data_IF_631277144412
#
_entry.id   IF_631277144412
#
_cell.length_a   1.000
_cell.length_b   1.000
_cell.length_c   1.000
_cell.angle_alpha   90.00
_cell.angle_beta   90.00
_cell.angle_gamma   90.00
#
_symmetry.space_group_name_H-M   'P 1'
#
loop_
_entity.id
_entity.type
_entity.pdbx_description
1 polymer ?
#
# COMPACT_ATOMS: atom_id res chain seq x y z
N UNK A 1 -53.37 -40.82 -39.64
CA UNK A 1 -52.45 -40.89 -40.74
C UNK A 1 -51.82 -39.78 -40.44
N UNK A 2 -50.63 -40.01 -40.85
CA UNK A 2 -49.41 -38.41 -40.68
C UNK A 2 -49.64 -37.96 -42.18
N UNK A 3 -49.67 -36.81 -42.55
CA UNK A 3 -50.13 -35.79 -42.97
C UNK A 3 -48.74 -36.05 -44.22
N UNK A 4 -48.87 -35.90 -45.69
CA UNK A 4 -47.93 -36.26 -46.91
C UNK A 4 -46.85 -35.43 -46.44
N UNK A 5 -45.92 -35.94 -46.78
CA UNK A 5 -44.54 -35.27 -47.01
C UNK A 5 -44.74 -34.12 -47.42
N UNK A 6 -44.04 -32.83 -47.37
CA UNK A 6 -44.48 -31.89 -48.52
C UNK A 6 -42.77 -32.33 -49.59
N UNK A 7 -43.35 -31.86 -50.73
CA UNK A 7 -42.64 -31.61 -52.10
C UNK A 7 -41.39 -31.37 -51.57
N UNK A 8 -40.36 -32.11 -52.23
CA UNK A 8 -38.96 -31.51 -52.48
C UNK A 8 -38.56 -30.06 -52.60
N UNK A 9 -38.05 -29.04 -52.11
CA UNK A 9 -37.69 -27.80 -52.67
C UNK A 9 -37.09 -27.83 -54.28
N UNK A 10 -37.36 -26.73 -55.01
CA UNK A 10 -36.79 -26.53 -56.42
C UNK A 10 -35.08 -26.29 -56.26
N UNK A 11 -34.24 -26.58 -57.44
CA UNK A 11 -33.12 -26.60 -56.92
C UNK A 11 -32.31 -25.49 -56.50
N UNK A 12 -33.14 -24.26 -57.19
CA UNK A 12 -33.31 -22.79 -57.20
C UNK A 12 -33.84 -22.02 -55.81
N UNK A 13 -34.31 -22.86 -55.39
CA UNK A 13 -34.74 -22.42 -53.58
C UNK A 13 -33.92 -22.56 -53.01
N UNK A 14 -33.43 -24.17 -53.32
CA UNK A 14 -32.52 -24.71 -52.38
C UNK A 14 -30.68 -23.57 -52.06
N UNK A 15 -31.02 -23.35 -53.71
CA UNK A 15 -29.85 -22.27 -53.84
C UNK A 15 -29.80 -20.46 -53.55
N UNK A 16 -31.24 -20.67 -53.35
CA UNK A 16 -31.33 -19.20 -52.64
C UNK A 16 -31.27 -19.10 -51.32
N UNK A 17 -31.80 -20.32 -50.63
CA UNK A 17 -31.58 -20.47 -49.22
C UNK A 17 -30.09 -20.22 -48.52
N UNK A 18 -29.49 -21.59 -48.99
CA UNK A 18 -28.13 -21.44 -49.04
C UNK A 18 -27.34 -19.97 -49.38
N UNK A 19 -27.73 -19.24 -50.43
CA UNK A 19 -27.05 -17.84 -50.76
C UNK A 19 -27.33 -17.05 -49.42
N UNK A 20 -28.48 -17.13 -48.88
CA UNK A 20 -29.02 -15.97 -48.05
C UNK A 20 -28.12 -16.31 -46.99
N UNK A 21 -28.72 -17.52 -46.36
CA UNK A 21 -27.75 -18.15 -44.89
C UNK A 21 -26.31 -17.31 -44.82
N UNK A 22 -25.03 -17.84 -45.97
CA UNK A 22 -24.17 -17.84 -46.09
C UNK A 22 -23.73 -16.35 -46.25
N UNK A 23 -24.79 -15.35 -46.37
CA UNK A 23 -24.35 -13.81 -46.61
C UNK A 23 -24.97 -13.52 -45.10
N UNK A 24 -25.98 -13.70 -44.70
CA UNK A 24 -26.00 -13.68 -43.05
C UNK A 24 -25.21 -14.16 -42.58
N UNK A 25 -24.19 -14.87 -42.69
CA UNK A 25 -22.89 -15.63 -41.72
C UNK A 25 -21.88 -14.28 -41.90
N UNK A 26 -21.71 -14.32 -43.16
CA UNK A 26 -20.55 -13.08 -43.27
C UNK A 26 -20.89 -11.77 -42.76
N UNK A 27 -22.50 -11.47 -43.17
CA UNK A 27 -22.20 -10.55 -42.42
C UNK A 27 -22.14 -10.19 -41.09
N UNK A 28 -23.12 -11.03 -40.42
CA UNK A 28 -22.35 -11.19 -38.71
C UNK A 28 -21.29 -11.58 -38.42
N UNK A 29 -20.05 -11.96 -39.13
CA UNK A 29 -19.13 -12.61 -38.68
C UNK A 29 -18.34 -11.25 -38.97
N UNK A 30 -18.50 -10.31 -39.91
CA UNK A 30 -18.22 -9.15 -40.13
C UNK A 30 -18.03 -8.19 -39.38
N UNK A 31 -19.47 -7.70 -38.67
CA UNK A 31 -20.26 -7.04 -37.64
C UNK A 31 -19.72 -7.16 -36.58
N UNK A 32 -19.42 -8.24 -35.65
CA UNK A 32 -18.56 -9.51 -34.67
C UNK A 32 -17.41 -8.62 -35.09
N UNK A 33 -16.34 -9.08 -36.10
CA UNK A 33 -15.31 -8.82 -36.35
C UNK A 33 -14.94 -7.31 -35.61
N UNK A 34 -15.83 -6.43 -36.39
CA UNK A 34 -15.68 -4.49 -36.32
C UNK A 34 -16.02 -4.13 -34.88
N UNK A 35 -16.62 -4.85 -34.19
CA UNK A 35 -17.00 -4.78 -32.59
C UNK A 35 -16.36 -4.74 -31.63
N UNK A 36 -15.45 -6.40 -31.93
CA UNK A 36 -13.93 -6.55 -31.54
C UNK A 36 -13.08 -5.99 -31.60
N UNK A 37 -12.44 -5.26 -32.61
CA UNK A 37 -11.48 -4.23 -33.26
C UNK A 37 -12.06 -2.71 -32.30
N UNK A 38 -13.27 -2.66 -32.20
CA UNK A 38 -13.38 -1.23 -31.46
C UNK A 38 -13.60 -1.39 -30.24
N UNK A 39 -14.15 -2.58 -29.32
CA UNK A 39 -13.43 -2.71 -28.32
C UNK A 39 -12.26 -2.97 -27.78
N UNK A 40 -11.07 -3.49 -28.58
CA UNK A 40 -10.04 -3.42 -28.25
C UNK A 40 -9.00 -2.30 -28.17
N UNK A 41 -9.74 -1.50 -29.44
CA UNK A 41 -8.97 0.00 -29.21
C UNK A 41 -9.32 0.57 -28.42
N UNK A 42 -10.71 0.52 -27.73
CA UNK A 42 -11.05 1.53 -26.90
C UNK A 42 -10.35 1.01 -25.40
N UNK A 43 -10.44 -0.27 -25.16
CA UNK A 43 -9.47 -0.98 -23.84
C UNK A 43 -8.18 -0.76 -24.03
N UNK A 44 -7.56 -0.72 -25.01
CA UNK A 44 -6.18 -0.27 -24.98
C UNK A 44 -6.15 1.29 -24.67
N UNK A 45 -6.59 2.20 -25.41
CA UNK A 45 -7.18 3.48 -25.44
C UNK A 45 -7.12 4.14 -23.60
N UNK A 46 -7.92 3.56 -23.24
CA UNK A 46 -8.64 3.64 -21.68
C UNK A 46 -7.51 2.65 -20.53
N UNK A 47 -6.84 1.71 -20.80
CA UNK A 47 -5.43 1.27 -20.60
C UNK A 47 -4.26 2.52 -20.45
N UNK A 48 -3.92 2.95 -21.90
CA UNK A 48 -3.02 3.82 -21.56
C UNK A 48 -3.61 5.03 -21.04
N UNK A 49 -4.31 4.93 -21.05
CA UNK A 49 -4.75 6.73 -20.38
C UNK A 49 -4.73 6.89 -18.47
N UNK A 50 -5.50 5.38 -18.24
CA UNK A 50 -5.19 4.73 -16.77
C UNK A 50 -3.71 4.52 -16.53
N UNK A 51 -2.92 4.30 -17.45
CA UNK A 51 -1.50 4.05 -17.11
C UNK A 51 -0.52 5.13 -16.85
N UNK A 52 -1.18 6.40 -18.14
CA UNK A 52 -0.60 7.66 -17.76
C UNK A 52 -1.04 8.45 -16.42
N UNK A 53 -2.03 8.21 -15.53
CA UNK A 53 -2.34 8.68 -14.55
C UNK A 53 -1.62 7.78 -13.55
N UNK A 54 -1.81 6.41 -13.47
CA UNK A 54 -0.95 6.18 -12.52
C UNK A 54 0.59 6.18 -12.26
N UNK A 55 1.16 6.48 -13.29
CA UNK A 55 2.50 7.11 -13.23
C UNK A 55 2.62 8.39 -12.39
N UNK A 56 1.84 9.54 -12.90
CA UNK A 56 2.10 10.76 -12.96
C UNK A 56 1.60 11.28 -11.06
N UNK A 57 0.46 9.96 -10.62
CA UNK A 57 0.21 10.06 -9.29
C UNK A 57 1.47 9.44 -8.61
N UNK A 58 2.07 8.46 -9.04
CA UNK A 58 3.22 7.90 -8.25
C UNK A 58 4.63 8.82 -8.29
N UNK A 59 4.61 9.41 -9.07
CA UNK A 59 5.59 10.11 -9.59
C UNK A 59 5.15 11.89 -8.58
N UNK A 60 4.22 12.33 -8.62
CA UNK A 60 3.86 13.38 -8.16
C UNK A 60 3.96 13.34 -5.83
N UNK A 61 3.46 11.51 -5.81
CA UNK A 61 3.64 11.27 -4.38
C UNK A 61 5.10 11.03 -3.76
N UNK A 62 6.38 10.95 -5.09
CA UNK A 62 7.52 10.80 -4.47
C UNK A 62 7.88 11.75 -5.12
N UNK A 63 7.57 12.89 -5.30
CA UNK A 63 8.07 14.34 -5.33
C UNK A 63 7.72 15.11 -4.09
N UNK A 64 6.80 14.97 -3.96
CA UNK A 64 6.10 15.80 -2.70
C UNK A 64 6.46 14.86 -1.25
N UNK A 65 6.61 13.23 -1.20
CA UNK A 65 7.62 13.19 -0.14
C UNK A 65 8.81 13.46 0.01
N UNK A 66 10.06 13.95 -0.89
CA UNK A 66 11.22 14.32 -0.97
C UNK A 66 10.76 15.61 -0.59
N UNK A 67 9.93 16.92 -0.37
CA UNK A 67 9.73 17.93 -0.58
C UNK A 67 9.43 17.95 0.82
N UNK A 68 8.66 16.68 1.52
CA UNK A 68 8.16 17.20 2.81
C UNK A 68 9.04 16.63 3.85
N UNK A 69 9.78 15.46 3.54
CA UNK A 69 11.00 14.88 4.87
C UNK A 69 11.59 16.39 4.99
N UNK A 70 12.59 16.90 4.08
CA UNK A 70 13.41 17.52 4.75
C UNK A 70 12.95 18.63 5.60
N UNK A 71 11.85 19.67 5.40
CA UNK A 71 11.05 20.74 6.63
C UNK A 71 11.23 19.71 7.51
N UNK A 72 10.57 18.14 7.55
CA UNK A 72 10.25 17.84 8.84
C UNK A 72 11.49 16.69 9.42
N UNK A 73 12.05 16.76 9.22
CA UNK A 73 13.29 15.95 9.58
C UNK A 73 14.47 17.57 10.47
N UNK A 74 14.31 18.48 9.48
CA UNK A 74 14.43 19.87 10.01
C UNK A 74 13.73 20.19 11.48
N UNK A 75 12.92 20.00 11.54
CA UNK A 75 11.76 20.19 12.67
C UNK A 75 12.13 19.46 13.60
N UNK A 76 11.81 17.68 13.51
CA UNK A 76 12.35 16.81 14.44
C UNK A 76 13.83 17.21 14.80
N UNK A 77 15.02 17.31 13.61
CA UNK A 77 16.81 17.83 14.17
C UNK A 77 16.70 18.87 15.51
N UNK A 78 15.88 20.11 15.39
CA UNK A 78 15.99 21.19 15.92
C UNK A 78 15.31 20.28 17.57
N UNK A 79 13.82 20.06 17.26
CA UNK A 79 13.24 19.76 18.49
C UNK A 79 14.07 19.06 19.59
N UNK A 80 14.68 17.72 18.93
CA UNK A 80 15.68 16.75 19.45
C UNK A 80 16.79 17.46 20.11
N UNK A 81 17.36 18.45 19.32
CA UNK A 81 18.49 19.23 20.08
C UNK A 81 17.67 20.11 21.50
N UNK A 82 16.89 20.69 21.47
CA UNK A 82 16.13 21.42 22.04
C UNK A 82 16.01 20.55 23.49
N UNK A 83 15.57 19.22 23.00
CA UNK A 83 15.51 18.21 24.37
C UNK A 83 16.47 17.82 25.30
N UNK A 84 17.67 17.38 23.79
CA UNK A 84 19.05 17.40 24.97
C UNK A 84 19.63 18.70 25.42
N UNK A 85 18.93 19.78 25.76
CA UNK A 85 19.39 21.38 26.05
C UNK A 85 20.74 21.16 25.68
N UNK A 86 21.06 21.19 23.99
CA UNK A 86 22.67 21.25 23.12
C UNK A 86 23.57 22.65 23.94
N UNK A 87 22.69 23.75 23.59
CA UNK A 87 22.96 24.98 23.66
C UNK A 87 22.16 25.50 25.25
N UNK A 88 22.62 24.90 26.10
CA UNK A 88 21.68 25.34 27.39
C UNK A 88 20.88 24.82 28.22
N UNK A 89 19.73 25.35 29.39
CA UNK A 89 18.71 24.90 29.40
C UNK A 89 18.03 25.77 28.51
N UNK A 90 16.51 24.90 29.08
CA UNK A 90 15.59 25.54 28.41
C UNK A 90 14.52 26.50 29.18
N UNK A 91 14.89 27.22 30.09
CA UNK A 91 14.33 27.54 31.52
C UNK A 91 13.13 26.95 32.09
N UNK A 92 11.64 26.93 31.33
CA UNK A 92 10.77 26.61 32.00
C UNK A 92 10.42 25.00 31.43
N UNK A 93 10.09 24.36 32.46
CA UNK A 93 10.12 22.94 32.11
C UNK A 93 8.71 22.65 30.93
N UNK A 94 7.45 23.64 30.69
CA UNK A 94 6.63 23.64 29.64
C UNK A 94 7.50 23.47 28.63
N UNK A 95 8.34 24.01 28.03
CA UNK A 95 9.30 24.45 26.80
C UNK A 95 9.46 22.42 26.63
N UNK A 96 10.33 21.93 27.59
CA UNK A 96 10.59 20.50 26.97
C UNK A 96 9.17 19.52 26.50
N UNK A 97 8.07 19.86 27.51
CA UNK A 97 7.11 19.75 26.79
C UNK A 97 6.81 19.84 25.42
N UNK A 98 6.38 20.88 25.46
CA UNK A 98 6.17 21.57 24.28
C UNK A 98 6.72 20.91 22.59
N UNK A 99 8.31 21.12 23.38
CA UNK A 99 9.49 20.55 22.23
C UNK A 99 9.24 18.89 21.69
N UNK A 100 8.71 18.24 22.99
CA UNK A 100 8.88 16.96 22.81
C UNK A 100 7.69 16.64 21.84
N UNK A 101 6.71 17.50 22.44
CA UNK A 101 4.88 17.28 21.20
C UNK A 101 5.34 17.59 19.68
N UNK A 102 5.99 18.65 19.76
CA UNK A 102 6.62 19.30 18.03
C UNK A 102 7.52 17.92 17.30
N UNK A 103 8.64 17.15 18.21
CA UNK A 103 8.90 16.12 17.90
C UNK A 103 8.26 15.25 17.45
N UNK A 104 7.15 14.28 18.39
CA UNK A 104 6.50 13.28 18.49
C UNK A 104 5.91 13.54 16.92
N UNK A 105 4.52 15.19 17.06
CA UNK A 105 4.06 15.39 15.49
C UNK A 105 4.81 15.16 14.38
N UNK A 106 5.64 15.64 14.51
CA UNK A 106 6.97 15.64 13.46
C UNK A 106 7.35 14.11 12.62
N UNK A 107 7.76 13.40 13.83
CA UNK A 107 7.79 11.97 13.73
C UNK A 107 6.20 11.07 13.14
N UNK A 108 5.49 11.31 13.90
CA UNK A 108 3.91 11.01 13.39
C UNK A 108 3.46 11.48 11.48
N UNK A 109 3.97 12.67 11.28
CA UNK A 109 3.87 12.82 10.07
C UNK A 109 4.67 12.35 8.96
N UNK A 110 5.99 12.23 9.45
CA UNK A 110 7.23 11.47 8.23
C UNK A 110 6.44 10.32 8.45
N UNK A 111 6.11 9.26 8.98
CA UNK A 111 5.64 8.25 9.07
C UNK A 111 4.40 8.18 8.27
N UNK A 112 3.88 8.75 8.64
CA UNK A 112 2.52 9.12 7.36
C UNK A 112 2.52 9.31 5.51
N UNK A 113 3.57 10.30 5.47
CA UNK A 113 3.65 10.15 3.99
C UNK A 113 4.81 9.21 3.54
N UNK A 114 5.65 7.81 4.70
CA UNK A 114 6.14 7.03 4.14
C UNK A 114 5.73 6.00 3.82
N UNK A 115 4.16 5.79 4.68
CA UNK A 115 2.53 4.92 4.40
C UNK A 115 2.33 4.80 3.16
N UNK A 116 2.03 6.30 2.82
CA UNK A 116 0.85 7.22 1.29
C UNK A 116 2.50 6.83 0.48
N UNK A 117 3.21 6.96 0.33
CA UNK A 117 4.20 6.36 -0.50
C UNK A 117 4.61 4.60 -0.76
N UNK A 118 4.68 4.08 0.32
CA UNK A 118 4.82 2.66 0.26
C UNK A 118 3.48 2.15 -0.59
N UNK A 119 1.99 2.68 -0.41
CA UNK A 119 1.15 2.58 -0.97
C UNK A 119 1.24 2.81 -2.35
N UNK A 120 1.52 3.93 -2.84
CA UNK A 120 1.98 4.42 -4.24
C UNK A 120 2.66 2.72 -5.05
N UNK A 121 3.93 3.23 -4.26
CA UNK A 121 4.76 1.75 -4.91
C UNK A 121 4.57 0.66 -5.27
N UNK A 122 3.43 0.30 -3.82
CA UNK A 122 2.16 -1.26 -4.72
C UNK A 122 1.44 -1.21 -5.61
N UNK A 123 0.53 0.04 -5.77
CA UNK A 123 -0.06 0.44 -6.76
C UNK A 123 0.55 0.55 -8.09
N UNK A 124 1.36 0.69 -8.27
CA UNK A 124 2.46 1.25 -9.48
C UNK A 124 2.91 -0.14 -9.59
N UNK A 125 2.79 -1.37 -8.98
CA UNK A 125 4.22 -2.66 -9.09
C UNK A 125 5.63 -2.50 -8.87
N UNK A 126 5.98 -1.13 -8.33
CA UNK A 126 7.37 -0.83 -8.14
C UNK A 126 7.70 -1.26 -7.21
N UNK A 127 7.54 -1.94 -5.98
CA UNK A 127 8.01 -2.10 -4.37
C UNK A 127 8.59 -3.32 -5.15
N UNK A 128 9.75 -3.29 -4.84
CA UNK A 128 10.87 -4.17 -4.79
C UNK A 128 10.81 -4.84 -3.13
N UNK A 129 11.10 -6.16 -3.34
CA UNK A 129 11.31 -6.59 -1.96
C UNK A 129 12.43 -7.69 -2.18
N UNK A 130 13.56 -7.57 -0.81
CA UNK A 130 14.32 -8.14 -0.71
C UNK A 130 14.14 -9.78 0.10
N UNK A 131 14.63 -10.48 -1.06
CA UNK A 131 14.07 -11.75 -0.29
C UNK A 131 16.11 -12.38 0.16
N UNK A 132 15.64 -12.69 1.92
CA UNK A 132 16.87 -12.47 2.57
C UNK A 132 16.90 -13.24 3.49
N UNK A 133 17.38 -13.93 4.75
CA UNK A 133 17.47 -14.76 5.35
C UNK A 133 17.76 -13.83 6.50
N UNK A 134 16.57 -13.79 7.58
CA UNK A 134 15.88 -13.25 8.56
C UNK A 134 15.99 -13.78 9.64
N UNK A 135 17.02 -13.28 10.58
CA UNK A 135 17.26 -13.96 11.99
C UNK A 135 15.90 -13.21 12.56
N UNK A 136 14.95 -14.29 13.40
CA UNK A 136 14.04 -13.58 14.62
C UNK A 136 14.39 -13.29 15.38
N UNK A 137 15.57 -13.67 15.90
CA UNK A 137 16.24 -13.04 17.65
C UNK A 137 16.48 -11.37 17.08
N UNK A 138 17.03 -11.26 16.16
CA UNK A 138 17.40 -9.66 16.04
C UNK A 138 16.63 -9.30 15.27
N UNK A 139 15.38 -9.39 14.51
CA UNK A 139 14.82 -8.16 14.40
C UNK A 139 13.81 -7.84 15.66
N UNK A 140 12.89 -9.11 16.09
CA UNK A 140 12.51 -8.64 17.57
C UNK A 140 12.86 -8.05 18.13
N UNK A 141 14.32 -8.62 18.64
CA UNK A 141 15.24 -7.40 19.71
C UNK A 141 15.29 -6.27 19.46
N UNK A 142 15.95 -5.82 17.96
CA UNK A 142 15.84 -4.21 17.50
C UNK A 142 14.46 -3.77 17.58
N UNK A 143 13.37 -4.46 17.27
CA UNK A 143 12.33 -3.74 17.44
C UNK A 143 11.67 -3.23 18.87
N UNK A 144 11.99 -3.93 19.74
CA UNK A 144 11.57 -3.70 20.95
C UNK A 144 12.53 -2.68 21.76
N UNK A 145 14.12 -2.97 21.08
CA UNK A 145 14.71 -1.76 22.20
C UNK A 145 14.07 -0.39 21.57
N UNK A 146 13.92 -0.52 20.33
CA UNK A 146 13.14 0.80 19.90
C UNK A 146 12.08 1.21 20.38
N UNK A 147 11.01 0.71 21.07
CA UNK A 147 9.83 0.90 21.44
C UNK A 147 10.12 0.83 22.88
N UNK A 148 11.32 0.76 23.39
CA UNK A 148 11.48 0.72 25.06
C UNK A 148 10.98 1.98 25.82
N UNK A 149 11.56 2.94 25.10
CA UNK A 149 11.57 4.24 25.65
C UNK A 149 10.27 4.78 25.38
N UNK A 150 9.41 4.15 24.72
CA UNK A 150 7.87 4.72 24.59
C UNK A 150 7.30 3.73 25.49
N UNK A 151 7.21 2.77 25.29
CA UNK A 151 6.74 1.64 26.43
C UNK A 151 6.40 2.00 27.94
N UNK A 152 8.25 2.50 28.31
CA UNK A 152 8.06 3.12 29.57
C UNK A 152 7.15 4.60 29.90
N UNK A 153 7.54 5.15 28.68
CA UNK A 153 6.29 6.45 28.91
C UNK A 153 5.20 6.26 28.79
N UNK A 154 4.32 5.50 27.81
CA UNK A 154 3.40 4.71 28.28
C UNK A 154 2.97 3.96 29.48
N UNK A 155 3.76 3.76 30.20
CA UNK A 155 3.26 2.67 31.60
C UNK A 155 3.07 1.48 30.71
N UNK A 156 3.67 0.63 30.01
CA UNK A 156 3.53 -0.68 29.53
C UNK A 156 4.33 -1.41 29.56
N UNK A 157 4.47 -2.90 30.55
CA UNK A 157 5.26 -3.58 30.26
C UNK A 157 5.16 -4.42 29.20
N UNK A 158 7.11 -4.72 28.59
CA UNK A 158 6.95 -5.62 27.27
C UNK A 158 7.93 -6.61 27.59
N UNK A 159 7.25 -7.95 27.85
CA UNK A 159 8.14 -8.98 27.83
C UNK A 159 8.38 -9.63 26.38
N UNK A 160 9.33 -9.73 25.97
CA UNK A 160 10.15 -10.33 24.54
C UNK A 160 10.19 -11.93 25.25
N UNK A 161 9.57 -13.01 24.49
CA UNK A 161 9.69 -14.49 24.73
C UNK A 161 9.65 -14.97 23.23
N UNK A 162 10.80 -15.52 22.72
CA UNK A 162 11.13 -15.81 21.39
C UNK A 162 11.94 -17.18 21.53
N UNK A 163 11.47 -18.45 21.20
CA UNK A 163 12.07 -19.70 21.24
C UNK A 163 13.44 -19.87 20.81
N UNK A 164 14.21 -20.63 21.32
CA UNK A 164 15.78 -20.67 21.37
C UNK A 164 15.71 -21.37 19.47
N UNK A 165 14.79 -22.27 19.50
CA UNK A 165 14.82 -22.96 17.86
C UNK A 165 13.70 -22.11 16.86
N UNK A 166 13.86 -20.52 17.24
CA UNK A 166 13.18 -20.01 16.03
C UNK A 166 13.63 -20.07 14.77
N UNK A 167 13.04 -20.31 13.64
CA UNK A 167 13.71 -20.53 12.24
C UNK A 167 13.87 -19.39 11.74
N UNK A 168 15.02 -19.23 10.48
CA UNK A 168 15.22 -17.89 10.07
C UNK A 168 14.08 -17.94 9.05
N UNK A 169 13.57 -16.69 9.02
CA UNK A 169 12.34 -16.52 8.24
C UNK A 169 12.93 -15.66 6.46
N UNK A 170 12.24 -16.48 5.35
CA UNK A 170 12.97 -16.01 4.16
C UNK A 170 11.68 -14.66 3.61
N UNK A 171 12.53 -13.96 3.68
CA UNK A 171 12.03 -12.39 3.08
C UNK A 171 12.40 -10.86 3.32
N UNK A 172 11.84 -10.16 3.51
CA UNK A 172 12.50 -8.69 3.18
C UNK A 172 13.04 -8.16 4.88
N UNK A 173 13.99 -8.16 5.16
CA UNK A 173 13.92 -8.25 7.01
C UNK A 173 13.43 -6.63 7.18
N UNK A 174 14.03 -5.52 6.50
CA UNK A 174 13.48 -4.12 6.47
C UNK A 174 11.53 -4.00 6.87
N UNK A 175 11.18 -4.54 6.03
CA UNK A 175 9.75 -4.76 5.83
C UNK A 175 8.91 -5.69 6.91
N UNK A 176 9.81 -6.10 7.23
CA UNK A 176 9.21 -7.08 8.52
C UNK A 176 9.50 -6.28 9.75
N UNK A 177 10.56 -5.84 9.45
CA UNK A 177 10.98 -5.02 11.31
C UNK A 177 10.03 -3.51 11.21
N UNK A 178 9.26 -2.99 9.97
CA UNK A 178 8.72 -1.82 9.79
C UNK A 178 6.90 -2.49 10.26
N UNK A 179 6.75 -3.65 9.98
CA UNK A 179 5.55 -4.10 10.51
C UNK A 179 5.46 -4.09 12.31
N UNK A 180 6.66 -4.82 12.28
CA UNK A 180 6.61 -5.11 14.26
C UNK A 180 6.66 -4.08 14.96
N UNK A 181 7.68 -2.78 14.22
CA UNK A 181 7.64 -1.62 14.77
C UNK A 181 6.07 -0.97 15.02
N UNK A 182 5.25 -0.84 13.91
CA UNK A 182 3.61 -0.25 12.95
C UNK A 182 2.76 -0.85 14.56
N UNK A 183 3.38 -2.41 14.95
CA UNK A 183 2.29 -3.20 15.65
C UNK A 183 2.37 -2.99 17.08
N UNK A 184 3.83 -3.13 17.21
CA UNK A 184 4.32 -2.62 19.05
C UNK A 184 4.06 -1.39 19.19
N UNK A 185 3.93 -0.38 18.18
CA UNK A 185 3.91 1.26 18.42
C UNK A 185 1.94 1.28 18.83
N UNK A 186 1.46 0.65 17.60
CA UNK A 186 -0.11 0.46 17.88
C UNK A 186 -1.11 -0.22 19.33
N UNK A 187 0.21 -1.16 19.63
CA UNK A 187 -0.39 -1.64 20.95
C UNK A 187 0.14 -0.96 22.12
N UNK A 188 1.18 -0.36 22.71
CA UNK A 188 1.64 0.88 23.72
C UNK A 188 0.14 1.65 23.28
N UNK A 189 0.04 2.61 22.59
CA UNK A 189 -0.80 3.40 22.03
C UNK A 189 -2.19 3.63 22.34
N UNK A 190 -2.79 1.97 22.29
CA UNK A 190 -4.16 1.37 22.19
C UNK A 190 -4.23 0.79 23.89
N UNK A 191 -2.92 0.73 24.73
CA UNK A 191 -3.17 0.50 26.39
C UNK A 191 -4.37 1.71 27.17
N UNK A 192 -5.37 1.30 27.30
CA UNK A 192 -5.67 2.25 28.19
C UNK A 192 -4.54 2.99 29.37
N UNK A 193 -4.45 3.76 28.85
CA UNK A 193 -4.00 4.72 30.86
C UNK A 193 -4.83 4.80 31.53
N UNK A 194 -4.72 4.58 32.58
CA UNK A 194 -5.46 4.25 33.59
C UNK A 194 -5.21 5.36 34.20
N UNK A 195 -6.37 6.37 33.80
CA UNK A 195 -7.38 7.45 34.47
C UNK A 195 -7.63 7.15 35.64
N UNK A 196 -6.75 7.53 36.80
CA UNK A 196 -6.84 7.56 38.29
C UNK A 196 -8.01 8.30 38.10
N UNK A 197 -9.51 8.30 38.01
CA UNK A 197 -10.33 10.05 38.39
C UNK A 197 -10.13 9.38 39.73
N UNK A 198 -9.76 10.30 40.72
CA UNK A 198 -9.80 10.61 41.46
C UNK A 198 -11.09 11.32 41.87
N UNK A 199 -11.59 10.90 42.59
CA UNK A 199 -12.89 10.93 43.57
C UNK A 199 -12.59 10.91 45.02
#
# INVERSE_FOLDING_TARGET
>A
MPPPLPPPLPPLAIAFVFFRKTQLITTTLGNNLTEIQATQIALKEAKEVAEQASRAKSEFMANMSHELRTPLNSVIGFSSAMEVETFGPLGDDHYREYVGAVQDSGMHLLNLVNDILDIAKIEAGEMEFEDTDVNVHDIFQASAKIVANRAVKGEVTMDLEISENAPYLRGDGLRLKQILLNLLTNAINSHPRRVRSRY
#
